data_IF_237569767325
#
_entry.id   IF_237569767325
#
_cell.length_a   1.000
_cell.length_b   1.000
_cell.length_c   1.000
_cell.angle_alpha   90.00
_cell.angle_beta   90.00
_cell.angle_gamma   90.00
#
_symmetry.space_group_name_H-M   'P 1'
#
loop_
_entity.id
_entity.type
_entity.pdbx_description
1 polymer ?
#
# COMPACT_ATOMS: atom_id res chain seq x y z
N UNK A 1 -51.47 5.10 42.58
CA UNK A 1 -50.39 4.47 41.80
C UNK A 1 -50.10 4.38 40.95
N UNK A 2 -49.32 4.97 39.65
CA UNK A 2 -49.51 5.00 38.76
C UNK A 2 -48.06 5.71 38.20
N UNK A 3 -47.23 4.35 37.41
CA UNK A 3 -46.02 4.22 37.23
C UNK A 3 -46.07 4.58 35.93
N UNK A 4 -45.09 5.77 35.30
CA UNK A 4 -45.19 6.23 34.45
C UNK A 4 -43.90 5.07 33.66
N UNK A 5 -43.99 4.30 32.26
CA UNK A 5 -43.08 3.43 31.52
C UNK A 5 -42.55 4.71 31.10
N UNK A 6 -41.05 5.28 30.93
CA UNK A 6 -40.54 5.61 29.68
C UNK A 6 -40.76 4.58 28.60
N UNK A 7 -40.92 4.74 27.15
CA UNK A 7 -40.69 3.88 26.47
C UNK A 7 -39.14 4.29 25.67
N UNK A 8 -38.66 3.38 24.94
CA UNK A 8 -37.45 3.28 24.68
C UNK A 8 -37.29 2.75 23.22
N UNK A 9 -37.99 3.38 21.69
CA UNK A 9 -37.63 2.80 20.69
C UNK A 9 -37.23 4.17 19.96
N UNK A 10 -36.51 4.12 18.70
CA UNK A 10 -35.99 2.85 18.39
C UNK A 10 -34.40 3.28 17.48
N UNK A 11 -33.61 2.18 18.32
CA UNK A 11 -32.24 2.32 17.55
C UNK A 11 -32.23 1.84 16.31
N UNK A 12 -32.62 1.82 15.18
CA UNK A 12 -31.94 1.43 14.11
C UNK A 12 -30.57 1.82 13.73
N UNK A 13 -29.87 0.63 14.50
CA UNK A 13 -27.95 -0.13 13.93
C UNK A 13 -28.58 -0.15 12.07
N UNK A 14 -27.75 0.74 11.18
CA UNK A 14 -27.56 0.53 9.71
C UNK A 14 -26.50 -0.52 10.40
N UNK A 15 -27.41 -1.59 9.52
CA UNK A 15 -25.99 -3.21 9.40
C UNK A 15 -25.11 -2.75 8.29
N UNK A 16 -24.26 -2.10 8.18
CA UNK A 16 -23.01 -1.23 7.28
C UNK A 16 -22.20 -2.41 8.44
N UNK A 17 -21.44 -3.54 7.50
CA UNK A 17 -20.01 -4.04 7.25
C UNK A 17 -19.28 -4.82 9.17
N UNK A 18 -20.23 -6.29 8.42
CA UNK A 18 -19.78 -7.18 8.08
C UNK A 18 -18.58 -7.32 6.89
N UNK A 19 -17.65 -6.65 6.86
CA UNK A 19 -16.90 -6.61 5.94
C UNK A 19 -15.56 -6.41 6.16
N UNK A 20 -15.19 -7.91 6.39
CA UNK A 20 -13.44 -8.29 6.61
C UNK A 20 -13.46 -7.01 7.69
N UNK A 21 -12.74 -7.23 9.17
CA UNK A 21 -11.85 -6.88 9.95
C UNK A 21 -10.33 -6.40 9.19
N UNK A 22 -10.82 -5.44 8.54
CA UNK A 22 -9.03 -4.77 8.46
C UNK A 22 -8.73 -3.84 9.34
N UNK A 23 -7.46 -3.79 9.51
CA UNK A 23 -7.22 -2.91 10.51
C UNK A 23 -7.40 -1.21 9.73
N UNK A 24 -8.23 -0.30 10.47
CA UNK A 24 -8.03 1.00 9.61
C UNK A 24 -6.83 1.43 9.87
N UNK A 25 -6.07 1.23 8.33
CA UNK A 25 -4.86 2.07 8.28
C UNK A 25 -5.60 2.92 7.66
N UNK A 26 -6.42 4.33 8.80
CA UNK A 26 -6.68 5.35 8.15
C UNK A 26 -4.96 6.29 8.37
N UNK A 27 -4.57 5.79 9.52
CA UNK A 27 -3.09 7.05 9.77
C UNK A 27 -1.92 6.24 9.34
N UNK A 28 -1.97 5.80 7.89
CA UNK A 28 -0.70 4.91 7.11
C UNK A 28 -0.03 6.49 6.05
N UNK A 29 1.63 5.87 6.55
CA UNK A 29 2.11 6.90 5.69
C UNK A 29 2.36 6.01 4.28
N UNK A 30 2.30 6.87 2.68
CA UNK A 30 2.14 6.45 1.83
C UNK A 30 4.06 6.32 1.42
N UNK A 31 4.24 5.26 0.78
CA UNK A 31 6.04 5.07 0.29
C UNK A 31 6.33 4.26 -0.90
N UNK A 32 6.66 4.63 -1.94
CA UNK A 32 8.13 3.38 -2.46
C UNK A 32 8.72 2.38 -1.80
N UNK A 33 8.09 1.49 -1.93
CA UNK A 33 9.22 0.54 -0.80
C UNK A 33 9.25 -0.82 -1.76
N UNK A 34 10.40 -1.43 -1.51
CA UNK A 34 10.95 -2.99 -2.01
C UNK A 34 10.74 -4.17 -0.97
N UNK A 35 9.85 -4.95 -1.59
CA UNK A 35 9.00 -6.13 -0.95
C UNK A 35 9.36 -7.04 -1.74
N UNK A 36 9.90 -8.08 -1.05
CA UNK A 36 10.59 -9.18 -1.49
C UNK A 36 11.38 -9.01 -3.08
N UNK A 37 12.41 -7.74 -3.19
CA UNK A 37 13.10 -7.68 -4.48
C UNK A 37 11.94 -7.14 -5.88
N UNK A 38 11.10 -7.00 -5.29
CA UNK A 38 9.74 -5.72 -6.40
C UNK A 38 9.69 -4.71 -5.22
N UNK A 39 9.45 -3.53 -6.27
CA UNK A 39 9.40 -2.04 -6.15
C UNK A 39 7.95 -2.03 -6.10
N UNK A 40 6.72 -1.51 -5.01
CA UNK A 40 5.28 -1.22 -4.96
C UNK A 40 5.67 -0.36 -4.28
N UNK A 41 4.24 0.33 -4.44
CA UNK A 41 3.77 1.85 -3.81
C UNK A 41 3.08 1.06 -2.67
N UNK A 42 3.21 1.46 -1.38
CA UNK A 42 2.82 1.22 -0.03
C UNK A 42 2.25 2.28 0.83
N UNK A 43 1.10 1.71 2.01
CA UNK A 43 0.58 2.57 2.96
C UNK A 43 0.86 2.07 3.93
N UNK A 44 2.21 1.86 4.84
CA UNK A 44 2.51 1.91 5.62
C UNK A 44 1.69 2.31 7.70
N UNK A 45 1.17 1.41 7.79
CA UNK A 45 0.60 1.88 9.48
C UNK A 45 1.31 1.82 10.32
N UNK A 46 1.36 3.27 11.09
CA UNK A 46 2.32 3.83 12.17
C UNK A 46 1.55 3.35 13.30
N UNK A 47 0.53 2.71 13.25
CA UNK A 47 0.00 1.92 14.63
C UNK A 47 0.84 1.01 15.51
N UNK A 48 1.76 0.62 14.37
CA UNK A 48 2.75 -0.81 15.43
C UNK A 48 4.02 0.34 15.66
N UNK A 49 4.11 0.09 17.48
CA UNK A 49 5.49 0.95 17.92
C UNK A 49 6.90 0.47 17.49
N UNK A 50 7.66 1.57 16.80
CA UNK A 50 8.89 1.10 16.47
C UNK A 50 10.13 0.49 17.38
N UNK A 51 9.37 -1.10 17.57
CA UNK A 51 10.68 -2.11 18.30
C UNK A 51 10.85 -2.67 17.38
N UNK A 52 11.99 -3.30 16.86
CA UNK A 52 12.71 -4.05 15.94
C UNK A 52 12.41 -5.48 15.55
N UNK A 53 11.19 -6.05 16.24
CA UNK A 53 10.80 -7.58 16.40
C UNK A 53 9.06 -7.42 16.33
N UNK A 54 8.57 -6.10 16.06
CA UNK A 54 7.24 -6.24 15.38
C UNK A 54 6.80 -5.86 13.92
N UNK A 55 6.33 -7.44 13.66
CA UNK A 55 6.02 -7.04 12.29
C UNK A 55 4.93 -5.77 11.96
N UNK A 56 4.91 -5.30 10.98
CA UNK A 56 4.40 -4.06 10.48
C UNK A 56 3.25 -4.43 9.39
N UNK A 57 1.83 -4.03 9.43
CA UNK A 57 0.97 -3.73 8.58
C UNK A 57 1.25 -2.85 7.52
N UNK A 58 0.93 -3.22 6.27
CA UNK A 58 1.71 -2.57 4.62
C UNK A 58 0.33 -2.97 3.88
N UNK A 59 -0.43 -1.96 3.53
CA UNK A 59 -1.29 -1.84 2.26
C UNK A 59 -0.32 -1.91 0.84
N UNK A 60 -0.59 -2.64 -0.10
CA UNK A 60 0.06 -2.76 -1.26
C UNK A 60 -0.74 -2.48 -2.44
N UNK A 61 -0.58 -1.69 -2.74
CA UNK A 61 -0.79 -1.55 -4.08
C UNK A 61 -0.63 -1.56 -5.24
N UNK A 62 -1.21 -1.95 -6.76
CA UNK A 62 -0.46 -2.20 -7.83
C UNK A 62 -0.66 -0.92 -9.09
N UNK A 63 0.31 -0.79 -9.47
CA UNK A 63 0.21 -0.23 -11.00
C UNK A 63 -0.76 -0.83 -11.69
N UNK A 64 -1.74 0.30 -12.29
CA UNK A 64 -2.79 -0.30 -13.23
C UNK A 64 -2.96 0.44 -14.50
N UNK A 65 -2.75 1.67 -14.93
CA UNK A 65 -2.59 2.92 -15.78
C UNK A 65 -1.47 3.78 -15.10
N UNK A 66 -0.86 4.27 -15.79
CA UNK A 66 -0.20 5.68 -15.91
C UNK A 66 0.33 6.39 -14.65
N UNK A 67 -0.67 6.78 -13.60
CA UNK A 67 -0.50 7.55 -12.47
C UNK A 67 -1.70 6.68 -11.18
N UNK A 68 -2.26 5.68 -11.71
CA UNK A 68 -3.26 5.07 -11.22
C UNK A 68 -2.88 3.94 -10.22
N UNK A 69 -2.90 3.34 -9.05
CA UNK A 69 -2.53 2.77 -8.54
C UNK A 69 -3.81 2.24 -7.91
N UNK A 70 -4.42 0.30 -7.75
CA UNK A 70 -5.06 0.01 -7.26
C UNK A 70 -5.02 -0.78 -5.86
N UNK A 71 -5.73 -0.61 -4.87
CA UNK A 71 -5.45 -1.55 -3.77
C UNK A 71 -5.40 -3.13 -4.25
N UNK A 72 -4.11 -3.42 -3.62
CA UNK A 72 -3.87 -5.11 -4.21
C UNK A 72 -4.42 -6.01 -3.13
N UNK A 73 -3.82 -6.06 -1.61
CA UNK A 73 -4.16 -6.60 -0.90
C UNK A 73 -3.26 -5.99 0.05
N UNK A 74 -3.16 -6.06 1.67
CA UNK A 74 -2.39 -5.46 2.84
C UNK A 74 -2.17 -7.33 3.28
N UNK A 75 -0.95 -6.79 4.20
CA UNK A 75 0.43 -7.90 4.41
C UNK A 75 1.04 -7.53 5.81
N UNK A 76 0.92 -8.20 6.95
CA UNK A 76 1.82 -8.40 7.76
C UNK A 76 3.21 -8.68 7.71
N UNK A 77 3.79 -7.91 7.56
CA UNK A 77 5.32 -8.19 6.93
C UNK A 77 6.52 -7.77 8.03
N UNK A 78 7.74 -8.35 7.99
CA UNK A 78 8.75 -8.17 9.18
C UNK A 78 9.55 -7.24 8.68
N UNK A 79 10.09 -6.20 9.72
CA UNK A 79 10.70 -4.90 8.95
C UNK A 79 11.98 -5.23 7.90
N UNK A 80 12.30 -6.36 8.22
CA UNK A 80 13.39 -6.85 7.08
C UNK A 80 13.00 -6.93 6.18
N UNK A 81 11.77 -7.09 5.48
CA UNK A 81 11.39 -7.62 4.24
C UNK A 81 10.78 -6.40 3.72
N UNK A 82 10.53 -5.33 4.38
CA UNK A 82 10.07 -4.08 3.65
C UNK A 82 10.75 -2.90 3.75
N UNK A 83 11.81 -2.70 2.77
CA UNK A 83 12.81 -1.71 2.72
C UNK A 83 11.84 -0.21 2.06
N UNK A 84 11.55 0.89 2.98
CA UNK A 84 11.46 2.12 1.99
C UNK A 84 12.03 2.65 1.62
N UNK A 85 11.94 2.67 0.16
CA UNK A 85 12.60 3.70 -1.08
C UNK A 85 12.82 5.03 -0.37
N UNK A 86 11.70 5.58 -0.29
CA UNK A 86 11.35 6.83 -0.84
C UNK A 86 9.74 7.02 -0.17
N UNK A 87 9.31 8.07 0.98
CA UNK A 87 8.05 8.91 1.40
C UNK A 87 7.82 9.70 0.48
N UNK A 88 6.24 9.38 0.54
CA UNK A 88 5.25 9.93 -0.47
C UNK A 88 4.52 10.97 0.04
N UNK A 89 5.34 12.87 -0.25
CA UNK A 89 4.32 13.49 0.24
C UNK A 89 2.92 13.74 -0.12
N UNK A 90 1.63 14.55 0.88
CA UNK A 90 0.91 14.40 0.17
C UNK A 90 0.12 15.48 -1.02
N UNK A 91 1.09 16.68 -1.05
CA UNK A 91 0.89 16.90 -2.48
C UNK A 91 1.24 16.53 -3.54
N UNK A 92 1.80 15.10 -3.55
CA UNK A 92 2.13 14.64 -4.69
C UNK A 92 1.34 13.28 -4.62
N UNK A 93 0.66 13.21 -4.15
CA UNK A 93 -0.49 12.03 -4.10
C UNK A 93 -1.82 12.29 -4.32
N UNK A 94 -2.88 11.41 -4.47
CA UNK A 94 -4.45 11.51 -4.02
C UNK A 94 -5.14 10.44 -4.08
N UNK A 95 -5.58 9.75 -2.90
CA UNK A 95 -5.92 8.83 -2.17
C UNK A 95 -7.71 8.71 -1.87
N UNK A 96 -8.23 8.12 -3.10
CA UNK A 96 -9.75 7.70 -2.64
C UNK A 96 -10.23 6.72 -2.01
N UNK A 97 -10.42 6.95 -1.28
CA UNK A 97 -10.74 5.33 -0.12
C UNK A 97 -11.63 4.43 -0.44
N UNK A 98 -12.96 5.37 -1.07
CA UNK A 98 -14.07 4.88 -1.65
C UNK A 98 -13.73 3.89 -2.83
N UNK A 99 -12.40 4.08 -3.59
CA UNK A 99 -12.33 3.09 -4.54
C UNK A 99 -11.17 2.33 -4.40
N UNK A 100 -10.12 2.52 -2.95
CA UNK A 100 -9.02 2.06 -3.03
C UNK A 100 -8.05 2.45 -3.88
N UNK A 101 -7.82 3.81 -4.72
CA UNK A 101 -7.29 4.19 -5.66
C UNK A 101 -6.82 5.47 -5.12
N UNK A 102 -5.21 5.00 -5.53
CA UNK A 102 -3.78 6.29 -5.04
C UNK A 102 -3.24 6.56 -6.81
N UNK A 103 -3.78 8.00 -6.91
CA UNK A 103 -3.24 8.74 -7.54
C UNK A 103 -1.71 9.30 -7.59
N UNK A 104 -0.95 8.76 -8.36
CA UNK A 104 0.49 9.22 -8.12
C UNK A 104 1.08 10.77 -8.88
N UNK A 105 1.88 11.61 -8.37
CA UNK A 105 2.66 12.68 -9.07
C UNK A 105 3.16 11.96 -10.59
N UNK A 106 3.52 12.61 -11.50
CA UNK A 106 4.15 12.35 -12.53
C UNK A 106 5.75 12.54 -12.28
N UNK A 107 5.80 13.10 -11.41
CA UNK A 107 7.73 13.08 -10.88
C UNK A 107 7.80 11.80 -9.84
N UNK A 108 6.58 11.46 -9.15
CA UNK A 108 7.36 10.70 -8.52
C UNK A 108 6.86 8.93 -9.35
N UNK A 109 6.11 8.82 -10.58
CA UNK A 109 6.41 7.80 -11.65
C UNK A 109 7.75 8.09 -11.64
N UNK A 110 8.30 8.90 -12.42
CA UNK A 110 9.21 9.24 -12.94
C UNK A 110 10.77 8.68 -12.03
N UNK A 111 10.88 8.61 -10.49
CA UNK A 111 11.60 8.34 -9.66
C UNK A 111 10.99 6.93 -9.50
N UNK A 112 10.07 6.26 -9.35
CA UNK A 112 10.03 5.19 -8.95
C UNK A 112 10.46 4.03 -10.46
N UNK A 113 9.90 4.64 -11.47
CA UNK A 113 10.80 3.79 -12.82
C UNK A 113 11.88 4.07 -12.87
N UNK A 114 13.05 5.21 -12.58
CA UNK A 114 14.55 4.97 -12.31
C UNK A 114 14.69 4.02 -11.26
N UNK A 115 14.12 3.83 -9.82
CA UNK A 115 14.23 2.46 -9.31
C UNK A 115 14.44 1.10 -9.68
N UNK A 116 12.85 0.97 -10.68
CA UNK A 116 12.82 -0.32 -11.33
C UNK A 116 13.70 -0.69 -11.85
N UNK A 117 14.38 0.76 -12.93
CA UNK A 117 15.24 -0.24 -13.98
C UNK A 117 16.48 -0.48 -13.13
N UNK A 118 16.95 0.25 -12.30
CA UNK A 118 18.26 -0.16 -11.33
C UNK A 118 18.40 -1.08 -10.98
N UNK A 119 17.26 -2.36 -10.87
CA UNK A 119 17.43 -3.48 -10.71
C UNK A 119 18.24 -4.19 -11.68
N UNK A 120 18.69 -4.86 -11.73
CA UNK A 120 19.49 -5.75 -13.00
C UNK A 120 18.64 -6.79 -13.08
N UNK A 121 17.61 -6.49 -13.93
CA UNK A 121 17.24 -7.56 -14.93
C UNK A 121 18.18 -8.29 -15.41
N UNK A 122 18.60 -9.19 -15.15
CA UNK A 122 18.96 -10.63 -16.39
C UNK A 122 19.47 -10.15 -17.59
N UNK A 123 19.91 -9.68 -18.55
CA UNK A 123 20.00 -9.55 -19.52
C UNK A 123 20.38 -11.08 -19.98
N UNK A 124 19.61 -11.40 -20.65
CA UNK A 124 20.23 -13.21 -21.67
C UNK A 124 21.61 -12.76 -21.86
N UNK A 125 22.28 -12.81 -21.67
CA UNK A 125 23.53 -13.07 -21.96
C UNK A 125 24.00 -13.38 -23.59
N UNK A 126 24.44 -12.29 -23.96
CA UNK A 126 24.73 -11.97 -25.62
C UNK A 126 26.30 -13.42 -25.68
N UNK A 127 25.01 -14.31 -26.30
CA UNK A 127 26.18 -14.88 -27.58
C UNK A 127 26.72 -14.43 -28.57
N UNK A 128 27.69 -13.50 -28.15
CA UNK A 128 28.51 -12.91 -29.66
C UNK A 128 29.90 -13.90 -29.54
N UNK A 129 29.34 -14.26 -30.38
CA UNK A 129 30.98 -14.95 -31.32
C UNK A 129 31.00 -16.95 -31.56
N UNK A 130 30.54 -17.30 -33.04
CA UNK A 130 31.37 -17.87 -33.65
C UNK A 130 31.46 -17.51 -34.80
N UNK A 131 32.58 -16.39 -35.55
CA UNK A 131 33.29 -16.43 -36.57
C UNK A 131 33.80 -17.62 -36.74
N UNK A 132 33.47 -18.94 -37.21
CA UNK A 132 34.48 -19.57 -38.65
C UNK A 132 33.96 -20.37 -39.41
N UNK A 133 33.62 -19.78 -40.87
CA UNK A 133 34.46 -21.11 -41.99
C UNK A 133 34.66 -19.90 -43.28
#
# INVERSE_FOLDING_TARGET
MTLAYPSPFPCHAPIAELRYAQPPVDDGQFAIARINGAIRLVQVSLATPASALTTVDVKIFRHEFIHIFRYLECKTLHPADVHILELIDDQNKSYEEENDTVFLAKDVMARMSKLTTRAPFSHPQQFSRMRRR
#
